data_IF_936824974347
#
_entry.id   IF_936824974347
#
_cell.length_a   1.000
_cell.length_b   1.000
_cell.length_c   1.000
_cell.angle_alpha   90.00
_cell.angle_beta   90.00
_cell.angle_gamma   90.00
#
_symmetry.space_group_name_H-M   'P 1'
#
loop_
_entity.id
_entity.type
_entity.pdbx_description
1 polymer ?
#
# COMPACT_ATOMS: atom_id res chain seq x y z
N UNK A 1 10.12 -22.94 -12.54
CA UNK A 1 9.06 -21.71 -12.53
C UNK A 1 8.95 -21.06 -11.06
N UNK A 2 9.66 -20.05 -11.20
CA UNK A 2 9.63 -19.32 -9.54
C UNK A 2 8.09 -18.71 -9.58
N UNK A 3 6.82 -19.14 -8.17
CA UNK A 3 5.83 -18.80 -8.16
C UNK A 3 6.11 -17.76 -7.69
N UNK A 4 5.25 -16.76 -8.26
CA UNK A 4 4.69 -14.73 -7.64
C UNK A 4 5.07 -15.16 -5.77
N UNK A 5 6.02 -14.70 -5.06
CA UNK A 5 5.95 -14.84 -3.94
C UNK A 5 5.01 -13.21 -3.27
N UNK A 6 4.45 -13.11 -2.96
CA UNK A 6 3.83 -11.87 -1.66
C UNK A 6 4.77 -11.59 -0.82
N UNK A 7 4.80 -10.42 -0.66
CA UNK A 7 6.34 -9.99 0.70
C UNK A 7 4.98 -9.77 1.50
N UNK A 8 5.33 -9.76 2.90
CA UNK A 8 4.25 -10.02 4.20
C UNK A 8 3.66 -8.79 4.09
N UNK A 9 4.05 -7.53 3.87
CA UNK A 9 3.65 -6.11 4.28
C UNK A 9 3.44 -5.66 2.81
N UNK A 10 2.74 -5.26 2.37
CA UNK A 10 2.70 -4.43 0.99
C UNK A 10 1.72 -2.92 1.58
N UNK A 11 2.25 -1.86 1.10
CA UNK A 11 1.71 -0.19 1.30
C UNK A 11 1.24 0.18 0.42
N UNK A 12 0.60 0.94 0.00
CA UNK A 12 -0.08 2.34 -0.55
C UNK A 12 0.40 3.46 -0.38
N UNK A 13 0.83 3.95 -1.16
CA UNK A 13 1.54 5.56 -1.07
C UNK A 13 2.15 5.75 0.33
N UNK A 14 3.53 5.29 0.03
CA UNK A 14 4.21 4.90 1.41
C UNK A 14 4.71 6.36 1.85
N UNK A 15 4.93 7.14 0.61
CA UNK A 15 5.85 8.34 1.13
C UNK A 15 4.98 9.81 1.75
N UNK A 16 3.26 8.71 1.70
CA UNK A 16 2.62 10.34 2.39
C UNK A 16 2.87 9.67 4.45
N UNK A 17 2.95 10.44 4.80
CA UNK A 17 3.58 10.53 6.36
C UNK A 17 2.29 10.00 7.16
N UNK A 18 1.00 10.56 6.58
CA UNK A 18 -0.21 10.04 7.55
C UNK A 18 -1.39 9.76 6.99
N UNK A 19 -0.86 9.02 5.43
CA UNK A 19 -1.54 7.91 4.94
C UNK A 19 -0.90 6.50 5.43
N UNK A 20 -2.25 5.50 5.86
CA UNK A 20 -2.71 3.90 6.22
C UNK A 20 -3.29 3.74 5.45
N UNK A 21 -2.33 2.68 4.26
CA UNK A 21 -3.27 1.65 3.43
C UNK A 21 -2.30 0.64 3.03
N UNK A 22 -2.78 -0.48 3.84
CA UNK A 22 -1.85 -1.58 3.84
C UNK A 22 -2.53 -3.06 3.90
N UNK A 23 -1.52 -3.87 3.14
CA UNK A 23 -1.91 -5.28 3.29
C UNK A 23 -0.89 -5.85 4.25
N UNK A 24 -1.20 -6.67 4.97
CA UNK A 24 -0.73 -7.76 5.42
C UNK A 24 -0.88 -9.32 5.26
N UNK A 25 -0.10 -10.02 4.96
CA UNK A 25 -0.13 -11.07 4.44
C UNK A 25 0.32 -12.06 6.01
N UNK A 26 -0.12 -13.13 6.15
CA UNK A 26 0.46 -14.51 7.01
C UNK A 26 0.48 -15.64 6.19
N UNK A 27 1.70 -16.51 7.09
CA UNK A 27 2.09 -17.41 6.67
C UNK A 27 0.88 -18.69 6.38
N UNK A 28 0.41 -18.37 7.01
CA UNK A 28 -0.96 -19.22 7.33
C UNK A 28 -1.86 -19.54 6.04
N UNK A 29 -1.96 -18.35 5.17
CA UNK A 29 -2.77 -17.62 4.26
C UNK A 29 -4.11 -16.88 5.03
N UNK A 30 -3.73 -16.39 6.76
CA UNK A 30 -4.46 -15.11 6.72
C UNK A 30 -4.08 -13.90 6.19
N UNK A 31 -4.82 -13.09 6.40
CA UNK A 31 -4.94 -11.22 5.76
C UNK A 31 -5.44 -11.12 6.74
N UNK A 32 -4.94 -9.52 6.97
CA UNK A 32 -5.14 -8.30 7.22
C UNK A 32 -5.08 -7.02 6.51
N UNK A 33 -6.27 -6.23 6.49
CA UNK A 33 -6.31 -5.03 5.15
C UNK A 33 -6.49 -3.94 6.06
N UNK A 34 -5.72 -2.66 6.25
CA UNK A 34 -6.30 -1.60 6.60
C UNK A 34 -6.29 -0.61 6.14
N UNK A 35 -7.13 0.45 6.05
CA UNK A 35 -7.59 1.64 5.36
C UNK A 35 -7.74 2.96 6.54
N UNK A 36 -6.98 3.79 6.11
CA UNK A 36 -6.72 4.55 7.35
C UNK A 36 -5.78 5.90 7.00
N UNK A 37 -6.13 7.16 7.53
CA UNK A 37 -5.31 8.49 7.02
C UNK A 37 -5.67 9.57 8.16
N UNK A 38 -4.50 10.40 8.18
CA UNK A 38 -4.90 11.24 9.34
C UNK A 38 -4.48 11.01 10.59
N UNK A 39 -4.29 10.10 11.16
CA UNK A 39 -3.72 9.17 12.49
C UNK A 39 -5.13 8.28 12.53
N UNK A 40 -6.32 8.26 11.73
CA UNK A 40 -7.62 7.73 12.07
C UNK A 40 -7.23 6.34 11.04
N UNK A 41 -7.91 5.09 12.09
CA UNK A 41 -8.32 3.81 10.92
C UNK A 41 -9.49 4.07 10.38
N UNK A 42 -10.10 3.71 9.37
CA UNK A 42 -11.73 4.29 8.83
C UNK A 42 -12.07 2.42 8.73
N UNK A 43 -10.97 1.80 8.12
CA UNK A 43 -11.85 -0.07 8.29
C UNK A 43 -10.23 -0.85 8.64
N UNK A 44 -10.80 -1.94 9.05
CA UNK A 44 -9.77 -2.93 8.93
C UNK A 44 -10.97 -4.26 8.34
N UNK A 45 -9.97 -5.19 7.72
CA UNK A 45 -10.66 -6.22 6.98
C UNK A 45 -9.89 -7.11 6.90
N UNK A 46 -10.62 -8.35 7.41
CA UNK A 46 -9.53 -9.97 7.08
C UNK A 46 -10.07 -10.57 6.32
N UNK A 47 -9.21 -11.88 6.25
CA UNK A 47 -9.93 -12.64 5.03
C UNK A 47 -8.92 -13.69 5.23
N UNK A 48 -8.97 -14.53 4.05
CA UNK A 48 -7.97 -15.65 3.63
C UNK A 48 -7.68 -15.10 2.19
N UNK A 49 -6.76 -15.48 2.23
CA UNK A 49 -5.91 -15.05 0.66
C UNK A 49 -5.52 -16.81 0.04
N UNK A 50 -5.60 -16.80 -1.14
CA UNK A 50 -5.31 -17.46 -1.96
C UNK A 50 -4.90 -16.69 -3.29
N UNK A 51 -3.38 -17.34 -3.60
CA UNK A 51 -2.55 -16.30 -4.84
C UNK A 51 -2.71 -17.75 -5.93
N UNK A 52 -3.14 -17.45 -7.20
CA UNK A 52 -2.86 -18.41 -8.06
C UNK A 52 -2.51 -17.73 -9.25
N UNK A 53 -1.21 -18.38 -9.73
CA UNK A 53 0.00 -17.40 -10.40
C UNK A 53 -0.95 -17.49 -12.26
N UNK A 54 -0.49 -16.57 -12.93
CA UNK A 54 -0.81 -16.49 -14.69
C UNK A 54 0.15 -16.62 -14.69
N UNK A 55 0.98 -15.90 -14.88
CA UNK A 55 2.77 -15.86 -15.47
C UNK A 55 3.20 -15.90 -14.24
N UNK A 56 4.72 -15.16 -14.50
CA UNK A 56 5.93 -15.31 -13.50
C UNK A 56 6.20 -13.69 -12.79
N UNK A 57 4.82 -12.76 -13.31
CA UNK A 57 4.88 -11.10 -13.29
C UNK A 57 3.33 -11.16 -12.78
N UNK A 58 2.58 -12.02 -13.33
CA UNK A 58 1.15 -11.73 -12.75
C UNK A 58 0.32 -12.63 -12.21
N UNK A 59 -0.63 -12.62 -11.18
CA UNK A 59 -1.58 -13.74 -10.20
C UNK A 59 -2.64 -12.91 -9.77
N UNK A 60 -3.92 -14.19 -9.76
CA UNK A 60 -5.46 -14.12 -9.59
C UNK A 60 -4.91 -13.94 -7.82
N UNK A 61 -5.42 -12.84 -7.09
CA UNK A 61 -5.62 -12.38 -6.15
C UNK A 61 -6.96 -12.54 -5.52
N UNK A 62 -6.77 -13.75 -4.69
CA UNK A 62 -8.37 -14.39 -4.11
C UNK A 62 -8.42 -14.34 -2.93
N UNK A 63 -9.38 -13.36 -2.63
CA UNK A 63 -9.96 -13.30 -1.12
C UNK A 63 -11.23 -14.08 -0.47
N UNK A 64 -11.21 -14.60 0.60
CA UNK A 64 -12.11 -15.90 0.93
C UNK A 64 -12.67 -15.04 2.10
N UNK A 65 -13.78 -15.36 2.67
CA UNK A 65 -14.04 -15.00 4.17
C UNK A 65 -14.14 -13.84 4.91
N UNK A 66 -14.17 -12.71 4.29
CA UNK A 66 -13.82 -11.36 4.16
C UNK A 66 -14.93 -11.10 5.03
N UNK A 67 -14.60 -10.38 6.08
CA UNK A 67 -14.92 -9.40 7.67
C UNK A 67 -14.31 -8.55 7.70
N UNK A 68 -15.45 -7.34 8.39
CA UNK A 68 -14.66 -5.83 8.41
C UNK A 68 -15.08 -6.01 9.66
N UNK A 69 -13.81 -5.46 10.64
CA UNK A 69 -13.79 -5.33 11.88
C UNK A 69 -13.34 -3.81 12.63
N UNK A 70 -14.08 -3.73 13.81
CA UNK A 70 -14.32 -2.57 14.81
C UNK A 70 -12.51 -1.89 14.93
N UNK A 71 -12.28 -0.67 13.99
CA UNK A 71 -10.51 -0.68 14.42
C UNK A 71 -10.01 -0.48 15.48
N UNK A 72 -10.95 -0.19 16.46
CA UNK A 72 -10.92 0.41 18.28
C UNK A 72 -11.03 -0.87 19.37
N UNK A 73 -12.32 -1.52 18.82
CA UNK A 73 -12.59 -2.53 19.33
C UNK A 73 -12.06 -3.90 18.85
N UNK A 74 -11.32 -4.40 20.14
CA UNK A 74 -10.70 -6.08 19.37
C UNK A 74 -11.68 -6.88 19.44
N UNK A 75 -11.31 -7.27 18.10
CA UNK A 75 -12.05 -8.69 17.97
C UNK A 75 -13.86 -8.11 17.19
N UNK A 76 -14.41 -7.24 17.93
CA UNK A 76 -15.95 -6.72 17.08
C UNK A 76 -15.88 -6.65 15.78
N UNK A 77 -16.58 -7.67 15.36
CA UNK A 77 -16.96 -7.75 13.71
C UNK A 77 -18.07 -6.95 13.68
N UNK A 78 -17.92 -6.29 12.64
CA UNK A 78 -18.88 -5.50 12.01
C UNK A 78 -19.90 -5.94 11.11
N UNK A 79 -19.10 -6.59 9.91
CA UNK A 79 -20.15 -7.45 9.06
C UNK A 79 -19.12 -8.82 8.25
N UNK A 80 -20.15 -9.25 7.68
CA UNK A 80 -18.96 -9.76 6.15
C UNK A 80 -19.30 -9.07 5.35
N UNK A 81 -18.32 -9.11 4.76
CA UNK A 81 -18.01 -8.81 2.82
C UNK A 81 -17.98 -9.64 2.24
N UNK A 82 -18.90 -9.24 1.08
CA UNK A 82 -18.25 -10.60 -0.11
C UNK A 82 -16.99 -11.28 -0.41
N UNK A 83 -16.98 -12.26 -1.01
CA UNK A 83 -15.72 -13.04 -2.10
C UNK A 83 -15.23 -11.94 -2.88
N UNK A 84 -14.10 -11.81 -2.61
CA UNK A 84 -13.15 -11.20 -3.84
C UNK A 84 -12.31 -11.21 -4.25
N UNK A 85 -11.59 -10.74 -5.13
CA UNK A 85 -10.74 -11.12 -6.12
C UNK A 85 -10.72 -10.56 -7.31
N UNK A 86 -9.50 -10.31 -7.63
CA UNK A 86 -9.15 -9.39 -8.74
C UNK A 86 -7.08 -9.46 -8.96
N UNK A 87 -6.98 -9.48 -10.47
CA UNK A 87 -5.35 -9.53 -10.95
C UNK A 87 -4.58 -8.54 -10.69
N UNK A 88 -3.27 -9.10 -9.79
CA UNK A 88 -2.29 -8.46 -9.56
C UNK A 88 -1.36 -8.56 -10.66
N UNK A 89 -0.50 -7.49 -10.51
CA UNK A 89 0.72 -7.72 -11.52
C UNK A 89 2.10 -6.81 -11.18
N UNK A 90 3.19 -7.80 -10.86
CA UNK A 90 4.01 -7.36 -10.18
C UNK A 90 4.80 -7.09 -11.52
N UNK A 91 5.77 -5.56 -10.89
CA UNK A 91 6.22 -4.66 -11.81
C UNK A 91 7.53 -4.40 -11.31
N UNK A 92 8.81 -4.79 -11.87
CA UNK A 92 10.20 -4.57 -11.64
C UNK A 92 10.87 -3.20 -12.24
N UNK A 93 11.20 -2.01 -11.32
CA UNK A 93 11.52 -0.90 -11.46
C UNK A 93 12.26 -0.37 -10.94
N UNK A 94 12.53 1.30 -11.04
CA UNK A 94 12.90 2.15 -10.11
C UNK A 94 11.97 3.18 -9.88
N UNK A 95 11.26 3.06 -8.04
CA UNK A 95 10.57 4.01 -8.08
C UNK A 95 11.24 4.98 -6.70
N UNK A 96 11.09 6.11 -6.80
CA UNK A 96 11.84 6.75 -5.67
C UNK A 96 10.43 7.79 -5.60
N UNK A 97 10.70 8.30 -4.42
CA UNK A 97 9.47 9.48 -3.99
C UNK A 97 10.60 10.18 -3.10
N UNK A 98 9.69 11.47 -2.79
CA UNK A 98 10.63 12.40 -1.66
C UNK A 98 9.20 12.26 -0.37
N UNK A 99 9.90 11.91 0.57
CA UNK A 99 9.29 11.65 2.07
C UNK A 99 8.72 12.84 2.39
N UNK A 100 7.21 12.91 2.65
CA UNK A 100 6.41 13.62 3.12
C UNK A 100 6.97 14.02 4.48
N UNK A 101 7.57 15.26 5.09
CA UNK A 101 8.30 15.44 6.74
C UNK A 101 7.54 16.62 6.81
N UNK A 102 7.70 16.81 8.52
CA UNK A 102 7.60 18.10 8.95
C UNK A 102 8.86 19.03 8.59
N UNK A 103 8.68 20.00 7.75
CA UNK A 103 9.48 21.30 7.73
C UNK A 103 10.27 20.93 6.94
N UNK A 104 10.86 21.99 5.42
CA UNK A 104 11.75 21.50 4.65
C UNK A 104 13.12 21.74 5.22
N UNK A 105 13.78 21.04 4.51
CA UNK A 105 15.23 20.49 5.15
C UNK A 105 16.38 21.92 4.49
N UNK A 106 16.67 22.34 5.31
CA UNK A 106 17.45 23.58 4.97
C UNK A 106 18.79 23.12 3.29
N UNK A 107 18.88 21.90 3.65
CA UNK A 107 19.62 21.78 2.29
C UNK A 107 18.69 20.99 1.58
N UNK A 108 18.19 21.42 0.31
CA UNK A 108 17.68 20.43 -0.42
C UNK A 108 17.97 18.91 -0.69
N UNK A 109 19.31 18.68 -1.07
CA UNK A 109 19.94 17.65 -0.75
C UNK A 109 20.26 16.91 0.05
N UNK A 110 19.64 16.80 1.40
CA UNK A 110 19.65 16.33 2.52
C UNK A 110 18.41 16.00 2.43
N UNK A 111 17.17 16.00 1.72
CA UNK A 111 15.47 16.17 1.67
C UNK A 111 15.74 14.07 1.70
N UNK A 112 14.61 13.69 2.74
CA UNK A 112 14.47 11.84 2.72
C UNK A 112 13.87 11.86 1.72
N UNK A 113 14.14 10.49 0.97
CA UNK A 113 13.91 9.84 0.01
C UNK A 113 13.35 8.14 0.21
N UNK A 114 12.41 7.58 -0.28
CA UNK A 114 12.12 6.48 -0.41
C UNK A 114 12.17 5.74 -1.55
N UNK A 115 12.97 5.02 -1.62
CA UNK A 115 13.50 4.19 -2.91
C UNK A 115 12.62 2.69 -2.97
N UNK A 116 12.06 2.41 -3.88
CA UNK A 116 11.47 0.97 -4.12
C UNK A 116 12.20 0.33 -5.77
N UNK A 117 12.31 -1.22 -5.56
CA UNK A 117 12.75 -1.89 -7.02
C UNK A 117 11.66 -2.97 -7.53
N UNK A 118 10.28 -2.54 -6.87
CA UNK A 118 9.23 -3.40 -7.27
C UNK A 118 8.11 -2.90 -6.38
N UNK A 119 7.28 -3.00 -7.49
CA UNK A 119 5.74 -2.60 -6.98
C UNK A 119 4.60 -3.84 -7.51
N UNK A 120 3.26 -3.65 -7.15
CA UNK A 120 2.51 -4.78 -7.04
C UNK A 120 0.99 -4.09 -7.58
N UNK A 121 0.84 -3.98 -8.50
CA UNK A 121 -0.37 -2.75 -9.08
C UNK A 121 -1.67 -4.06 -9.37
N UNK A 122 -2.88 -3.46 -8.50
CA UNK A 122 -4.29 -4.33 -8.38
C UNK A 122 -5.08 -3.75 -9.39
N UNK A 123 -5.75 -4.37 -10.31
CA UNK A 123 -6.60 -3.83 -11.65
C UNK A 123 -8.08 -3.02 -10.55
N UNK A 124 -8.25 -3.81 -9.80
CA UNK A 124 -9.07 -3.21 -8.60
C UNK A 124 -8.47 -3.06 -7.22
N UNK A 125 -8.50 -1.85 -6.98
CA UNK A 125 -8.05 -1.50 -5.31
C UNK A 125 -8.67 -3.05 -4.05
N UNK A 126 -8.19 -3.89 -3.39
CA UNK A 126 -8.41 -4.99 -2.46
C UNK A 126 -9.54 -4.28 -1.52
N UNK A 127 -9.48 -2.94 -1.01
CA UNK A 127 -10.11 -1.66 0.44
C UNK A 127 -11.24 -1.42 -1.02
N UNK A 128 -11.48 -1.38 -2.22
CA UNK A 128 -12.50 -0.63 -2.60
C UNK A 128 -14.15 -1.18 -2.00
N UNK A 129 -13.93 -2.35 -1.24
CA UNK A 129 -15.13 -2.97 -0.67
C UNK A 129 -15.64 -1.79 0.89
N UNK A 130 -14.66 -1.14 1.33
CA UNK A 130 -14.92 -0.43 2.56
C UNK A 130 -14.67 0.82 2.71
N UNK A 131 -14.63 1.58 0.98
CA UNK A 131 -14.55 3.08 0.84
C UNK A 131 -15.16 3.97 1.36
N UNK A 132 -16.43 3.59 1.57
CA UNK A 132 -17.48 4.26 2.27
C UNK A 132 -17.02 5.25 3.53
N UNK A 133 -16.25 3.97 4.17
CA UNK A 133 -15.77 4.40 5.50
C UNK A 133 -14.89 5.77 5.71
N UNK A 134 -14.56 5.88 4.52
CA UNK A 134 -13.52 7.61 4.19
C UNK A 134 -14.14 8.36 4.50
N UNK A 135 -15.52 8.29 3.97
CA UNK A 135 -16.87 9.64 4.06
C UNK A 135 -17.32 10.09 5.61
N UNK A 136 -15.76 10.91 5.76
CA UNK A 136 -15.95 11.37 7.21
C UNK A 136 -14.66 12.08 7.76
N UNK A 137 -13.07 11.20 7.02
CA UNK A 137 -11.89 11.18 7.20
C UNK A 137 -11.64 12.79 7.14
N UNK A 138 -11.51 13.32 7.85
CA UNK A 138 -10.84 14.84 7.74
C UNK A 138 -10.03 14.97 6.86
N UNK A 139 -8.24 13.87 6.95
CA UNK A 139 -7.54 13.80 5.94
C UNK A 139 -8.48 13.92 4.55
N UNK A 140 -8.60 12.74 4.14
CA UNK A 140 -9.51 12.72 2.75
C UNK A 140 -10.45 13.64 2.65
N UNK A 141 -10.70 14.66 3.37
CA UNK A 141 -11.57 15.96 3.15
C UNK A 141 -10.78 16.80 2.58
N UNK A 142 -9.62 17.38 3.74
CA UNK A 142 -8.79 18.13 2.99
C UNK A 142 -7.45 17.99 2.30
N UNK A 143 -7.19 17.30 2.29
CA UNK A 143 -6.31 16.64 1.09
C UNK A 143 -6.84 16.50 -0.06
N UNK A 144 -6.32 17.76 -0.84
CA UNK A 144 -6.84 17.86 -2.88
C UNK A 144 -5.48 16.58 -3.28
N UNK A 145 -5.73 15.28 -3.03
CA UNK A 145 -4.98 14.28 -3.46
C UNK A 145 -6.08 13.20 -4.52
N UNK A 146 -4.92 13.54 -5.56
CA UNK A 146 -5.78 12.36 -6.73
C UNK A 146 -5.12 10.91 -6.47
N UNK A 147 -6.20 10.36 -5.10
CA UNK A 147 -6.12 8.82 -5.04
C UNK A 147 -6.13 7.91 -5.65
N UNK A 148 -7.05 8.15 -7.20
CA UNK A 148 -7.71 7.29 -7.16
C UNK A 148 -6.89 5.97 -8.60
N UNK A 149 -5.70 6.50 -8.51
CA UNK A 149 -4.86 6.02 -9.30
C UNK A 149 -3.83 5.28 -8.33
N UNK A 150 -3.53 5.81 -7.59
CA UNK A 150 -2.61 5.31 -6.49
C UNK A 150 -2.83 4.16 -5.37
N UNK A 151 -3.97 4.19 -4.90
CA UNK A 151 -4.91 3.49 -4.25
C UNK A 151 -4.76 1.37 -4.38
N UNK A 152 -3.98 1.75 -5.38
CA UNK A 152 -4.49 0.17 -6.53
C UNK A 152 -2.64 -0.16 -6.66
N UNK A 153 -1.97 0.83 -6.21
CA UNK A 153 -0.01 0.92 -6.30
C UNK A 153 0.23 -0.10 -4.98
N UNK A 154 0.75 -0.72 -4.87
CA UNK A 154 1.31 -1.05 -3.85
C UNK A 154 2.93 -1.89 -3.80
N UNK A 155 3.91 -1.42 -2.37
CA UNK A 155 5.15 -1.50 -2.51
C UNK A 155 5.14 -2.81 -1.45
N UNK A 156 6.50 -3.55 -1.87
CA UNK A 156 6.50 -4.13 -0.57
C UNK A 156 7.46 -3.59 0.16
N UNK A 157 7.13 -3.28 1.71
CA UNK A 157 7.60 -2.69 3.23
C UNK A 157 9.11 -2.85 3.27
N UNK A 158 9.29 -4.35 2.89
CA UNK A 158 10.70 -4.70 3.06
C UNK A 158 11.90 -4.76 2.04
N UNK A 159 11.00 -4.02 1.03
CA UNK A 159 12.02 -3.38 -0.19
C UNK A 159 11.95 -2.13 -0.15
N UNK A 160 11.79 -1.98 0.98
CA UNK A 160 12.12 0.03 1.54
C UNK A 160 13.49 0.53 1.96
N UNK A 161 14.27 1.35 0.43
CA UNK A 161 15.15 1.84 1.05
C UNK A 161 15.26 3.12 1.33
N UNK A 162 15.75 3.96 2.59
CA UNK A 162 15.73 4.91 2.86
C UNK A 162 16.87 5.70 2.77
N UNK A 163 17.34 7.13 1.94
CA UNK A 163 18.15 7.54 1.13
C UNK A 163 17.67 8.90 1.01
N UNK A 164 18.86 9.61 0.97
CA UNK A 164 18.59 11.09 0.50
C UNK A 164 18.57 11.14 -0.49
N UNK A 165 18.28 12.38 -1.04
CA UNK A 165 18.27 13.33 -2.28
C UNK A 165 19.90 12.75 -3.06
N UNK A 166 20.77 13.54 -2.20
CA UNK A 166 22.33 13.34 -2.48
C UNK A 166 22.96 11.51 -3.03
N UNK A 167 22.12 10.91 -2.26
CA UNK A 167 22.47 9.73 -2.77
C UNK A 167 21.68 9.17 -3.68
N UNK A 168 20.48 9.29 -3.75
CA UNK A 168 19.84 9.00 -5.22
C UNK A 168 20.67 9.32 -6.68
N UNK A 169 21.19 10.67 -6.42
CA UNK A 169 22.05 11.29 -7.25
C UNK A 169 22.99 10.63 -7.68
N UNK A 170 23.91 10.10 -6.64
CA UNK A 170 24.96 9.44 -7.14
C UNK A 170 24.76 7.76 -7.54
N UNK A 171 23.53 7.37 -7.33
CA UNK A 171 23.11 6.36 -8.22
C UNK A 171 22.91 6.61 -9.45
N UNK A 172 22.11 7.56 -10.13
CA UNK A 172 21.99 8.05 -11.08
C UNK A 172 20.25 7.94 -11.17
N UNK A 173 19.69 7.91 -10.13
CA UNK A 173 18.12 7.64 -10.16
C UNK A 173 17.50 8.97 -9.77
N UNK A 174 17.78 9.78 -10.35
CA UNK A 174 17.31 11.80 -10.13
C UNK A 174 16.13 11.64 -10.84
N UNK A 175 16.27 11.17 -11.83
CA UNK A 175 15.23 11.39 -12.82
C UNK A 175 14.09 10.43 -12.48
N UNK A 176 13.86 9.54 -11.53
CA UNK A 176 12.87 8.80 -11.28
C UNK A 176 11.98 9.51 -9.86
N UNK A 177 12.65 10.24 -9.35
CA UNK A 177 11.86 11.03 -8.02
C UNK A 177 10.63 11.53 -8.63
N UNK A 178 9.39 10.96 -7.82
CA UNK A 178 7.98 11.90 -8.01
C UNK A 178 8.13 12.78 -6.57
N UNK A 179 7.45 13.83 -7.28
CA UNK A 179 6.73 14.77 -6.02
C UNK A 179 5.25 14.18 -5.23
#
# INVERSE_FOLDING_TARGET
MTLLKLPTVLVANPHWYDYLHHIKVETDGSLEMVDGGGQVINAVVKGRLTISPITDMQAEFSITKLAEYHPYKKGEKIRNLPDFSTKLTREDGIFAFYEQMFGRPKNPDERPCLLYRTRYVFEVDPLLCVEENQRGNLYNMTENRDFKNSVRVYYARDDREEMTVKALKKLGFESYLKE
#
